data_IF_296996873540
#
_entry.id   IF_296996873540
#
_cell.length_a   1.000
_cell.length_b   1.000
_cell.length_c   1.000
_cell.angle_alpha   90.00
_cell.angle_beta   90.00
_cell.angle_gamma   90.00
#
_symmetry.space_group_name_H-M   'P 1'
#
loop_
_entity.id
_entity.type
_entity.pdbx_description
1 polymer ?
#
# COMPACT_ATOMS: atom_id res chain seq x y z
N UNK A 1 -12.16 -12.06 6.31
CA UNK A 1 -11.03 -12.06 5.47
C UNK A 1 -10.46 -11.88 4.59
N UNK A 2 -11.66 -11.95 3.06
CA UNK A 2 -11.51 -11.76 2.55
C UNK A 2 -11.62 -10.41 1.99
N UNK A 3 -13.01 -9.57 2.54
CA UNK A 3 -13.23 -8.34 2.95
C UNK A 3 -11.96 -6.98 3.56
N UNK A 4 -11.58 -7.60 4.16
CA UNK A 4 -10.26 -6.46 4.59
C UNK A 4 -9.22 -7.17 3.66
N UNK A 5 -8.98 -8.03 3.19
CA UNK A 5 -7.79 -8.27 2.32
C UNK A 5 -7.71 -7.02 1.38
N UNK A 6 -9.07 -7.29 0.63
CA UNK A 6 -9.31 -6.21 -0.80
C UNK A 6 -9.43 -4.39 -0.83
N UNK A 7 -9.91 -4.35 0.70
CA UNK A 7 -9.85 -3.31 1.28
C UNK A 7 -8.13 -2.97 1.22
N UNK A 8 -7.54 -3.28 2.20
CA UNK A 8 -5.91 -2.87 2.41
C UNK A 8 -5.15 -3.21 1.33
N UNK A 9 -5.36 -3.97 0.17
CA UNK A 9 -5.49 -3.95 -1.33
C UNK A 9 -5.45 -2.73 -2.22
N UNK A 10 -6.63 -2.42 -1.94
CA UNK A 10 -7.35 -0.82 -3.04
C UNK A 10 -6.34 -0.07 -2.29
N UNK A 11 -6.44 0.18 -1.03
CA UNK A 11 -5.12 1.18 -0.18
C UNK A 11 -3.99 1.46 -0.76
N UNK A 12 -3.37 -0.02 -0.75
CA UNK A 12 -2.43 -0.52 -1.02
C UNK A 12 -2.24 0.80 -2.78
N UNK A 13 -3.20 -0.03 -3.82
CA UNK A 13 -2.99 0.46 -5.59
C UNK A 13 -3.23 1.83 -5.44
N UNK A 14 -4.20 2.70 -4.48
CA UNK A 14 -4.34 4.21 -4.86
C UNK A 14 -2.84 4.85 -3.78
N UNK A 15 -2.62 4.35 -3.04
CA UNK A 15 -1.05 4.96 -2.45
C UNK A 15 0.11 4.72 -3.47
N UNK A 16 0.09 3.55 -4.34
CA UNK A 16 1.03 3.31 -5.35
C UNK A 16 1.13 4.30 -6.23
N UNK A 17 -0.15 3.99 -6.50
CA UNK A 17 -0.65 5.27 -8.00
C UNK A 17 -0.64 6.47 -7.81
N UNK A 18 -0.72 7.00 -6.70
CA UNK A 18 -0.52 8.25 -6.21
C UNK A 18 1.30 8.71 -6.08
N UNK A 19 1.51 7.99 -5.92
CA UNK A 19 3.17 8.10 -5.46
C UNK A 19 4.05 8.13 -7.20
N UNK A 20 2.81 7.05 -7.80
CA UNK A 20 3.97 7.37 -9.39
C UNK A 20 3.21 8.41 -9.98
N UNK A 21 1.81 8.90 -9.70
CA UNK A 21 1.58 10.24 -10.38
C UNK A 21 2.16 11.38 -10.12
N UNK A 22 2.01 11.22 -8.39
CA UNK A 22 2.78 12.74 -7.95
C UNK A 22 4.49 12.63 -8.41
N UNK A 23 5.45 11.35 -8.56
CA UNK A 23 6.74 11.33 -9.34
C UNK A 23 6.81 11.75 -10.50
N UNK A 24 5.49 11.63 -11.39
CA UNK A 24 5.52 11.87 -13.27
C UNK A 24 5.09 13.99 -12.85
N UNK A 25 4.40 14.20 -11.84
CA UNK A 25 3.89 15.35 -12.17
C UNK A 25 5.10 16.32 -12.09
N UNK A 26 5.48 15.65 -10.41
CA UNK A 26 7.51 16.02 -10.17
C UNK A 26 8.70 16.33 -11.24
N UNK A 27 8.67 15.42 -12.13
CA UNK A 27 9.16 15.44 -13.62
C UNK A 27 8.68 16.18 -14.83
N UNK A 28 7.55 16.50 -14.61
CA UNK A 28 6.71 17.82 -15.65
C UNK A 28 6.58 19.06 -15.21
N UNK A 29 6.87 19.27 -13.94
CA UNK A 29 6.43 20.83 -13.59
C UNK A 29 8.43 20.95 -12.78
N UNK A 30 8.64 20.33 -12.56
CA UNK A 30 9.49 20.60 -11.32
C UNK A 30 9.41 21.67 -10.02
N UNK A 31 8.40 21.22 -9.45
CA UNK A 31 7.80 21.37 -8.26
C UNK A 31 7.83 20.80 -7.20
N UNK A 32 9.00 20.93 -6.34
CA UNK A 32 9.55 20.02 -5.15
C UNK A 32 8.64 19.62 -3.94
N UNK A 33 7.31 20.04 -4.30
CA UNK A 33 6.07 19.59 -3.27
C UNK A 33 5.45 18.16 -3.89
N UNK A 34 5.81 18.11 -5.27
CA UNK A 34 5.12 16.73 -5.98
C UNK A 34 6.07 15.75 -5.38
N UNK A 35 7.41 15.83 -5.31
CA UNK A 35 8.52 14.86 -4.71
C UNK A 35 8.41 14.56 -3.77
N UNK A 36 7.63 15.50 -2.58
CA UNK A 36 7.90 15.24 -1.20
C UNK A 36 6.26 14.38 -1.17
N UNK A 37 5.66 14.66 -1.91
CA UNK A 37 4.23 14.26 -1.47
C UNK A 37 3.94 12.63 -2.38
N UNK A 38 5.17 12.46 -3.37
CA UNK A 38 5.35 10.89 -3.92
C UNK A 38 6.49 9.78 -3.15
N UNK A 39 6.99 10.62 -2.03
CA UNK A 39 7.65 9.85 -1.01
C UNK A 39 7.05 9.65 0.17
N UNK A 40 6.00 10.39 0.31
CA UNK A 40 5.38 10.02 1.63
C UNK A 40 3.78 8.88 1.05
N UNK A 41 3.41 9.17 0.25
CA UNK A 41 2.87 7.99 -0.37
C UNK A 41 3.05 6.97 -0.69
N UNK A 42 4.45 6.58 -1.11
CA UNK A 42 5.35 5.40 -1.37
C UNK A 42 5.34 4.74 0.19
N UNK A 43 5.65 5.76 1.16
CA UNK A 43 5.68 4.97 2.52
C UNK A 43 4.48 4.39 3.15
N UNK A 44 3.18 5.27 2.40
CA UNK A 44 2.22 4.59 3.15
C UNK A 44 2.06 3.59 2.31
N UNK A 45 2.16 3.39 1.06
CA UNK A 45 2.22 2.05 0.21
C UNK A 45 2.83 1.03 0.50
N UNK A 46 4.19 1.10 1.07
CA UNK A 46 4.64 -0.04 1.55
C UNK A 46 4.33 -0.40 2.76
N UNK A 47 3.74 0.56 3.46
CA UNK A 47 3.29 0.47 4.73
C UNK A 47 1.58 -0.46 5.28
N UNK A 48 1.11 -0.18 4.02
CA UNK A 48 -0.05 -0.71 3.86
C UNK A 48 0.15 -1.83 2.87
N UNK A 49 1.14 -2.11 2.15
CA UNK A 49 1.63 -3.84 1.46
C UNK A 49 2.14 -4.51 2.79
N UNK A 50 2.96 -4.18 3.87
CA UNK A 50 3.61 -4.96 4.52
C UNK A 50 2.35 -5.48 5.39
N UNK A 51 1.29 -4.89 5.60
CA UNK A 51 0.00 -5.35 6.57
C UNK A 51 -0.52 -5.98 5.98
N UNK A 52 -0.37 -5.54 4.88
CA UNK A 52 -1.52 -6.83 3.48
C UNK A 52 -0.75 -8.21 3.96
N UNK A 53 0.03 -8.09 3.86
CA UNK A 53 1.21 -9.25 3.41
C UNK A 53 1.39 -10.13 4.94
N UNK A 54 1.11 -9.66 5.86
CA UNK A 54 1.43 -10.27 7.41
C UNK A 54 -0.07 -10.73 7.76
N UNK A 55 -1.39 -10.01 7.02
CA UNK A 55 -2.92 -10.17 7.60
C UNK A 55 -2.98 -11.30 6.53
N UNK A 56 -2.02 -11.33 5.49
CA UNK A 56 -2.30 -12.57 4.81
C UNK A 56 -1.56 -14.15 4.94
N UNK A 57 -0.73 -13.68 5.46
CA UNK A 57 0.06 -15.28 6.10
C UNK A 57 -0.16 -15.46 7.63
N UNK A 58 -0.50 -14.55 8.58
CA UNK A 58 -1.06 -14.61 9.68
C UNK A 58 -2.02 -15.64 9.62
N UNK A 59 -3.32 -14.44 8.76
CA UNK A 59 -4.43 -15.14 9.11
C UNK A 59 -4.57 -16.32 8.71
N UNK A 60 -3.56 -17.53 7.32
CA UNK A 60 -3.96 -18.65 7.23
C UNK A 60 -3.17 -19.03 8.79
N UNK A 61 -2.03 -18.47 8.93
CA UNK A 61 -1.69 -19.34 9.97
C UNK A 61 -2.44 -20.02 11.81
N UNK A 62 -3.13 -18.79 11.63
CA UNK A 62 -4.22 -18.32 12.66
C UNK A 62 -4.98 -19.79 12.57
N UNK A 63 -5.84 -19.04 11.05
CA UNK A 63 -6.89 -20.41 10.25
C UNK A 63 -6.90 -21.79 11.02
N UNK A 64 -4.91 -22.30 10.22
CA UNK A 64 -4.36 -23.69 10.30
C UNK A 64 -4.56 -24.11 11.88
N UNK A 65 -4.35 -23.18 12.69
CA UNK A 65 -3.97 -23.58 14.23
C UNK A 65 -5.41 -24.05 15.16
N UNK A 66 -6.25 -23.12 14.53
CA UNK A 66 -7.43 -22.96 15.25
C UNK A 66 -8.73 -24.33 14.27
N UNK A 67 -8.90 -24.70 13.13
CA UNK A 67 -9.16 -25.45 12.56
C UNK A 67 -8.47 -26.78 12.44
N UNK A 68 -7.22 -27.02 12.88
CA UNK A 68 -6.49 -28.47 13.02
C UNK A 68 -6.62 -28.82 14.09
#
# INVERSE_FOLDING_TARGET
MTVFRWVIGIIFGLLAAGSVLSLVLFLALDIPLWLERARSLRRGAYLAGLTWFNIEVWGRVFWTLIHW
#
